data_IF_199407048344
#
_entry.id   IF_199407048344
#
_cell.length_a   1.000
_cell.length_b   1.000
_cell.length_c   1.000
_cell.angle_alpha   90.00
_cell.angle_beta   90.00
_cell.angle_gamma   90.00
#
_symmetry.space_group_name_H-M   'P 1'
#
loop_
_entity.id
_entity.type
_entity.pdbx_description
1 polymer ?
#
# COMPACT_ATOMS: atom_id res chain seq x y z
N UNK A 1 21.56 -30.27 -5.37
CA UNK A 1 22.02 -28.78 -4.20
C UNK A 1 20.85 -28.22 -4.23
N UNK A 2 20.39 -28.13 -2.96
CA UNK A 2 19.77 -27.36 -2.57
C UNK A 2 19.82 -25.55 -2.78
N UNK A 3 19.71 -24.94 -4.31
CA UNK A 3 20.36 -23.19 -4.03
C UNK A 3 19.59 -22.73 -2.69
N UNK A 4 20.33 -22.00 -1.42
CA UNK A 4 19.95 -21.49 -0.66
C UNK A 4 19.46 -20.33 -0.48
N UNK A 5 18.08 -20.37 -0.93
CA UNK A 5 17.83 -19.01 -1.13
C UNK A 5 18.09 -17.88 -0.75
N UNK A 6 18.26 -16.93 -0.83
CA UNK A 6 18.51 -15.81 0.33
C UNK A 6 17.23 -15.37 0.95
N UNK A 7 17.44 -15.20 2.17
CA UNK A 7 16.26 -15.12 3.45
C UNK A 7 16.10 -13.59 3.02
N UNK A 8 14.64 -13.25 3.55
CA UNK A 8 14.16 -11.94 3.38
C UNK A 8 14.23 -11.05 4.38
N UNK A 9 15.12 -9.87 4.04
CA UNK A 9 14.96 -8.87 5.30
C UNK A 9 13.64 -7.86 5.50
N UNK A 10 13.49 -7.76 6.05
CA UNK A 10 12.69 -6.35 6.62
C UNK A 10 12.69 -5.55 7.51
N UNK A 11 12.68 -4.37 7.05
CA UNK A 11 13.26 -3.26 8.20
C UNK A 11 11.44 -3.40 9.44
N UNK A 12 11.61 -3.64 10.40
CA UNK A 12 10.73 -3.52 11.83
C UNK A 12 10.77 -2.92 12.43
N UNK A 13 9.88 -1.87 11.84
CA UNK A 13 9.70 -0.36 12.63
C UNK A 13 9.53 -0.45 14.24
N UNK A 14 9.05 -1.58 14.81
CA UNK A 14 8.86 -2.11 16.23
C UNK A 14 10.78 -1.77 17.27
N UNK A 15 11.17 -2.95 16.53
CA UNK A 15 12.67 -3.07 16.53
C UNK A 15 13.91 -1.68 16.47
N UNK A 16 13.41 -0.99 15.37
CA UNK A 16 14.03 0.29 14.62
C UNK A 16 15.36 -0.77 13.55
N UNK A 17 15.41 -1.83 13.72
CA UNK A 17 16.22 -2.66 12.95
C UNK A 17 15.79 -3.29 10.84
N UNK A 18 17.04 -3.49 10.63
CA UNK A 18 16.41 -4.57 9.33
C UNK A 18 16.78 -5.86 10.45
N UNK A 19 16.03 -6.81 10.22
CA UNK A 19 15.77 -8.42 10.57
C UNK A 19 15.58 -9.66 9.55
N UNK A 20 16.16 -10.54 9.70
CA UNK A 20 15.41 -11.84 8.72
C UNK A 20 14.24 -12.35 8.56
N UNK A 21 13.27 -12.12 7.91
CA UNK A 21 11.99 -12.78 7.92
C UNK A 21 11.56 -13.65 8.23
N UNK A 22 11.14 -14.13 9.47
CA UNK A 22 10.70 -16.06 10.17
C UNK A 22 9.39 -15.84 10.11
N UNK A 23 8.95 -16.28 9.23
CA UNK A 23 7.36 -16.15 9.65
C UNK A 23 6.90 -17.26 10.31
N UNK A 24 6.13 -16.85 11.42
CA UNK A 24 5.18 -18.00 12.42
C UNK A 24 5.00 -19.31 12.16
N UNK A 25 4.41 -19.32 10.70
CA UNK A 25 4.23 -20.78 9.83
C UNK A 25 4.92 -20.45 8.91
N UNK A 26 6.30 -20.74 8.19
CA UNK A 26 6.85 -21.41 6.66
C UNK A 26 5.92 -21.34 5.79
N UNK A 27 4.65 -22.07 5.79
CA UNK A 27 3.72 -23.18 5.07
C UNK A 27 3.01 -21.74 5.06
N UNK A 28 2.68 -20.46 5.80
CA UNK A 28 1.62 -19.91 5.38
C UNK A 28 1.78 -18.71 5.87
N UNK A 29 2.00 -17.27 4.98
CA UNK A 29 2.46 -15.84 5.64
C UNK A 29 1.04 -15.53 5.69
N UNK A 30 0.89 -14.03 6.64
CA UNK A 30 -0.39 -14.05 7.14
C UNK A 30 0.15 -11.91 7.10
N UNK A 31 -0.29 -11.70 6.30
CA UNK A 31 -0.09 -10.10 6.41
C UNK A 31 -1.81 -9.26 6.16
N UNK A 32 -1.56 -8.09 7.42
CA UNK A 32 -2.75 -7.35 7.47
C UNK A 32 -2.07 -5.65 7.08
N UNK A 33 -2.34 -4.71 6.48
CA UNK A 33 -1.86 -3.91 5.97
C UNK A 33 -3.36 -2.82 6.19
N UNK A 34 -3.20 -1.46 6.83
CA UNK A 34 -4.54 -0.77 7.30
C UNK A 34 -4.98 -0.33 6.19
N UNK A 35 -6.61 -0.43 5.46
CA UNK A 35 -6.61 0.36 4.36
C UNK A 35 -6.95 1.57 4.30
N UNK A 36 -7.95 2.12 3.38
CA UNK A 36 -8.50 3.72 3.27
C UNK A 36 -9.55 3.86 4.22
N UNK A 37 -9.99 5.01 4.29
CA UNK A 37 -11.31 5.49 5.15
C UNK A 37 -11.92 5.88 3.36
N UNK A 38 -13.49 5.03 3.35
CA UNK A 38 -13.62 5.67 1.87
C UNK A 38 -14.92 6.74 2.21
N UNK A 39 -14.55 8.44 2.28
CA UNK A 39 -15.62 9.38 2.24
C UNK A 39 -14.90 9.94 0.92
N UNK A 40 -13.64 10.11 0.12
CA UNK A 40 -12.87 10.85 -1.21
C UNK A 40 -12.46 9.71 -2.37
N UNK A 41 -12.41 10.16 -2.88
CA UNK A 41 -11.04 9.81 -3.90
C UNK A 41 -9.73 9.51 -3.45
N UNK A 42 -9.26 8.15 -3.69
CA UNK A 42 -7.75 8.19 -3.68
C UNK A 42 -6.85 9.11 -4.03
N UNK A 43 -6.14 9.33 -3.48
CA UNK A 43 -4.52 10.32 -3.08
C UNK A 43 -3.78 9.51 -3.37
N UNK A 44 -2.52 9.86 -4.31
CA UNK A 44 -1.15 9.33 -4.43
C UNK A 44 -0.38 8.70 -3.38
N UNK A 45 -0.84 9.16 -1.76
CA UNK A 45 -0.18 8.70 -1.23
C UNK A 45 -0.99 7.09 -0.53
N UNK A 46 -2.17 7.11 -1.08
CA UNK A 46 -2.69 5.95 -0.37
C UNK A 46 -2.16 4.78 -1.47
N UNK A 47 -2.28 5.62 -3.27
CA UNK A 47 -1.67 4.35 -4.43
C UNK A 47 -0.66 3.99 -3.59
N UNK A 48 0.56 4.70 -3.15
CA UNK A 48 1.71 4.79 -2.53
C UNK A 48 1.72 3.27 -1.59
N UNK A 49 1.07 3.56 -0.93
CA UNK A 49 1.01 2.53 0.13
C UNK A 49 0.24 1.01 -0.17
N UNK A 50 -0.71 1.26 -1.10
CA UNK A 50 -1.17 -0.44 -1.91
C UNK A 50 -0.05 -0.67 -2.43
N UNK A 51 0.74 -0.32 -3.93
CA UNK A 51 1.63 -0.93 -4.74
C UNK A 51 2.55 -1.37 -3.32
N UNK A 52 3.07 -0.53 -2.73
CA UNK A 52 4.67 -1.33 -1.93
C UNK A 52 3.74 -2.46 -1.27
N UNK A 53 2.34 -2.78 -0.19
CA UNK A 53 2.35 -4.00 -0.18
C UNK A 53 1.70 -4.94 -0.78
N UNK A 54 1.39 -4.45 -2.08
CA UNK A 54 1.01 -5.68 -3.55
C UNK A 54 2.33 -6.02 -4.07
N UNK A 55 3.42 -5.31 -4.24
CA UNK A 55 4.92 -5.84 -4.52
C UNK A 55 5.73 -6.44 -3.23
N UNK A 56 5.22 -6.68 -2.11
CA UNK A 56 5.88 -7.04 -0.98
C UNK A 56 4.84 -8.78 -0.78
N UNK A 57 3.65 -8.21 -0.85
CA UNK A 57 2.88 -9.77 -1.42
C UNK A 57 2.51 -10.95 -2.30
N UNK A 58 2.96 -10.18 -3.80
CA UNK A 58 3.92 -10.86 -4.68
C UNK A 58 5.17 -11.26 -4.84
N UNK A 59 6.09 -10.69 -3.85
CA UNK A 59 7.50 -11.06 -3.57
C UNK A 59 7.48 -12.29 -2.81
N UNK A 60 6.65 -12.13 -1.93
CA UNK A 60 6.11 -13.26 -0.79
C UNK A 60 5.41 -14.58 -1.20
N UNK A 61 4.43 -13.91 -2.48
CA UNK A 61 3.89 -15.44 -2.99
C UNK A 61 4.90 -16.32 -4.02
N UNK A 62 5.65 -15.65 -4.37
CA UNK A 62 7.30 -16.54 -5.39
C UNK A 62 8.00 -17.11 -4.36
N UNK A 63 8.09 -16.56 -2.96
CA UNK A 63 9.16 -17.11 -2.22
C UNK A 63 8.30 -18.45 -1.04
N UNK A 64 7.06 -18.30 -0.70
CA UNK A 64 6.15 -18.77 0.26
C UNK A 64 5.26 -19.80 -0.36
N UNK A 65 4.94 -20.80 -0.40
CA UNK A 65 3.43 -21.39 -0.41
C UNK A 65 1.93 -20.91 -0.40
N UNK A 66 1.86 -20.25 0.80
CA UNK A 66 0.98 -19.29 0.81
C UNK A 66 1.56 -18.44 1.32
N UNK A 67 0.30 -17.19 0.98
CA UNK A 67 0.37 -16.14 1.66
C UNK A 67 -1.36 -15.60 1.86
N UNK A 68 -1.79 -15.29 2.61
CA UNK A 68 -3.30 -14.11 3.05
C UNK A 68 -2.85 -13.00 3.47
N UNK A 69 -3.40 -12.06 2.33
CA UNK A 69 -3.14 -10.72 2.77
C UNK A 69 -4.84 -10.12 2.46
N UNK A 70 -5.04 -9.21 3.78
CA UNK A 70 -5.71 -8.74 4.58
C UNK A 70 -5.44 -6.66 4.03
N UNK A 71 -6.62 -6.30 3.55
CA UNK A 71 -6.71 -4.64 3.71
C UNK A 71 -8.53 -4.87 3.86
N UNK A 72 -8.73 -3.58 4.97
CA UNK A 72 -9.51 -3.88 5.44
C UNK A 72 -10.14 -2.19 4.70
N UNK A 73 -11.42 -1.97 4.42
CA UNK A 73 -12.31 -0.69 4.19
C UNK A 73 -12.60 -0.59 5.38
N UNK A 74 -12.34 0.86 6.09
CA UNK A 74 -12.86 1.79 7.07
C UNK A 74 -14.38 2.46 6.24
N UNK A 75 -15.42 2.05 6.47
CA UNK A 75 -16.64 2.26 6.09
C UNK A 75 -17.53 2.83 7.47
N UNK A 76 -16.88 3.49 8.06
CA UNK A 76 -17.74 4.43 9.62
C UNK A 76 -16.52 4.75 10.23
N UNK A 77 -16.59 6.60 10.00
CA UNK A 77 -15.96 7.28 10.57
C UNK A 77 -16.51 8.63 10.71
N UNK A 78 -15.70 9.86 11.38
CA UNK A 78 -16.37 11.06 11.44
C UNK A 78 -16.39 11.42 10.44
N UNK A 79 -15.24 11.32 9.62
CA UNK A 79 -15.56 12.35 7.86
C UNK A 79 -16.21 11.45 6.75
N UNK A 80 -16.67 10.57 6.99
CA UNK A 80 -17.79 9.97 5.96
C UNK A 80 -18.97 10.31 6.54
N UNK A 81 -19.13 10.71 7.69
CA UNK A 81 -20.81 11.17 8.29
C UNK A 81 -20.77 12.86 7.91
N UNK A 82 -19.98 13.45 8.10
CA UNK A 82 -19.59 14.92 7.67
C UNK A 82 -19.51 14.43 6.09
N UNK A 83 -19.02 13.90 4.99
CA UNK A 83 -19.22 14.04 3.97
C UNK A 83 -20.58 13.53 3.38
N UNK A 84 -21.03 12.42 3.93
CA UNK A 84 -23.16 11.93 4.09
C UNK A 84 -23.46 13.47 4.19
N UNK A 85 -23.72 14.29 5.38
CA UNK A 85 -24.29 15.71 5.57
C UNK A 85 -24.14 16.68 4.61
N UNK A 86 -22.58 16.97 4.32
CA UNK A 86 -22.71 17.90 2.93
C UNK A 86 -23.15 17.39 1.88
N UNK A 87 -23.02 15.87 1.20
CA UNK A 87 -23.62 15.74 0.04
C UNK A 87 -25.20 15.68 0.40
N UNK A 88 -25.85 15.22 1.22
CA UNK A 88 -27.27 15.02 2.02
C UNK A 88 -27.54 13.39 0.99
N UNK A 89 -26.61 12.80 1.53
CA UNK A 89 -27.09 11.14 0.48
C UNK A 89 -26.77 10.77 2.20
N UNK A 90 -27.29 9.26 1.95
CA UNK A 90 -26.98 7.86 3.05
C UNK A 90 -25.66 7.83 3.04
N UNK A 91 -24.82 7.21 4.31
CA UNK A 91 -23.55 7.12 4.33
C UNK A 91 -23.02 5.61 3.52
N UNK A 92 -24.14 4.91 3.38
CA UNK A 92 -23.74 3.26 2.49
C UNK A 92 -23.87 4.13 1.59
N UNK A 93 -24.26 4.96 0.85
CA UNK A 93 -24.31 5.10 -0.81
C UNK A 93 -22.96 5.82 -1.05
N UNK A 94 -22.62 6.56 -0.15
CA UNK A 94 -20.85 7.42 0.24
C UNK A 94 -19.92 5.98 0.16
N UNK A 95 -19.95 5.42 1.51
CA UNK A 95 -18.68 4.37 1.53
C UNK A 95 -19.39 3.12 0.12
N UNK A 96 -20.04 2.62 -0.37
CA UNK A 96 -20.32 1.71 -1.51
C UNK A 96 -19.52 2.97 -2.70
N UNK A 97 -20.21 3.38 -3.03
CA UNK A 97 -19.62 4.74 -4.06
C UNK A 97 -18.26 4.72 -4.01
N UNK A 98 -17.48 5.24 -3.06
CA UNK A 98 -15.54 5.19 -3.19
C UNK A 98 -15.38 4.42 -2.67
N UNK A 99 -15.98 3.01 -2.29
CA UNK A 99 -15.05 1.51 -1.88
C UNK A 99 -15.12 1.08 -3.62
N UNK A 100 -15.65 1.49 -4.60
CA UNK A 100 -16.03 0.79 -5.79
C UNK A 100 -14.93 1.75 -6.40
N UNK A 101 -14.87 2.81 -6.38
CA UNK A 101 -13.89 3.88 -6.96
C UNK A 101 -12.18 3.63 -6.69
N UNK A 102 -12.54 3.14 -5.25
CA UNK A 102 -10.90 2.92 -5.01
C UNK A 102 -10.33 1.50 -5.43
N UNK A 103 -11.05 0.79 -5.46
CA UNK A 103 -10.88 -0.88 -6.09
C UNK A 103 -10.77 -0.65 -7.25
N UNK A 104 -11.39 0.42 -7.92
CA UNK A 104 -11.27 0.57 -9.71
C UNK A 104 -10.05 1.47 -9.86
N UNK A 105 -9.54 2.02 -8.97
CA UNK A 105 -8.05 3.21 -9.01
C UNK A 105 -7.05 2.29 -9.03
N UNK A 106 -7.24 1.33 -7.81
CA UNK A 106 -5.86 0.62 -7.86
C UNK A 106 -5.98 -0.91 -8.32
N UNK A 107 -7.09 -1.05 -9.36
CA UNK A 107 -6.77 -2.08 -10.45
C UNK A 107 -6.32 -1.53 -11.44
N UNK A 108 -6.52 -0.37 -11.93
CA UNK A 108 -5.66 0.63 -13.18
C UNK A 108 -4.31 0.52 -12.71
N UNK A 109 -3.69 0.71 -11.22
CA UNK A 109 -2.21 0.47 -10.88
C UNK A 109 -1.36 -1.16 -10.70
N UNK A 110 -2.63 -1.83 -11.38
CA UNK A 110 -2.05 -3.51 -11.35
C UNK A 110 -1.92 -4.11 -10.28
N UNK A 111 -2.62 -3.13 -8.74
CA UNK A 111 -2.69 -3.42 -7.55
C UNK A 111 -4.08 -4.48 -7.41
N UNK A 112 -3.34 -5.97 -6.79
CA UNK A 112 -4.42 -7.33 -6.71
C UNK A 112 -5.02 -6.96 -5.38
N UNK A 113 -6.72 -7.37 -5.76
CA UNK A 113 -7.33 -7.17 -4.80
C UNK A 113 -7.04 -8.10 -3.38
N UNK A 114 -7.36 -7.95 -2.32
CA UNK A 114 -6.69 -8.86 -0.63
C UNK A 114 -7.28 -9.64 -1.09
N UNK A 115 -7.10 -10.90 -0.25
CA UNK A 115 -7.49 -12.15 -0.18
C UNK A 115 -8.89 -11.59 0.76
N UNK A 116 -8.79 -11.15 1.98
CA UNK A 116 -9.97 -10.72 2.43
C UNK A 116 -9.52 -8.80 2.56
N UNK A 117 -11.02 -8.31 2.02
CA UNK A 117 -10.99 -6.95 2.35
C UNK A 117 -12.51 -6.76 3.51
N UNK A 118 -11.78 -6.76 4.48
CA UNK A 118 -13.23 -6.70 5.45
C UNK A 118 -13.62 -5.22 5.36
N UNK A 119 -14.94 -5.02 5.66
CA UNK A 119 -15.93 -3.58 6.31
C UNK A 119 -15.98 -3.57 7.31
N UNK A 120 -15.18 -2.30 8.68
CA UNK A 120 -15.19 -1.97 9.83
C UNK A 120 -16.66 -2.29 10.39
N UNK A 121 -17.98 -2.17 9.75
CA UNK A 121 -19.37 -2.34 10.19
C UNK A 121 -19.95 -3.80 9.76
N UNK A 122 -19.00 -4.27 9.24
CA UNK A 122 -19.56 -6.37 9.25
C UNK A 122 -18.58 -6.87 10.87
N UNK A 123 -17.74 -6.39 11.54
CA UNK A 123 -17.12 -6.78 12.65
C UNK A 123 -17.53 -6.20 13.68
N UNK A 124 -18.86 -5.01 13.97
CA UNK A 124 -18.80 -4.48 14.98
C UNK A 124 -19.20 -5.57 16.23
N UNK A 125 -19.73 -6.13 16.30
CA UNK A 125 -20.06 -7.84 17.03
C UNK A 125 -18.33 -8.38 18.07
N UNK A 126 -17.18 -8.14 17.32
CA UNK A 126 -16.38 -8.55 17.22
C UNK A 126 -15.28 -7.29 18.11
N UNK A 127 -15.60 -5.95 17.78
CA UNK A 127 -15.78 -4.91 18.34
C UNK A 127 -15.88 -4.53 19.71
N UNK A 128 -17.24 -4.58 20.02
CA UNK A 128 -17.98 -5.00 21.17
C UNK A 128 -17.28 -5.93 21.96
N UNK A 129 -16.92 -7.29 21.44
CA UNK A 129 -16.01 -8.18 22.52
C UNK A 129 -14.67 -8.28 22.73
N UNK A 130 -14.03 -7.67 22.15
CA UNK A 130 -12.25 -6.84 22.29
C UNK A 130 -12.55 -5.91 23.55
N UNK A 131 -13.72 -4.59 22.83
CA UNK A 131 -13.78 -3.88 24.25
C UNK A 131 -14.06 -4.02 25.75
N UNK A 132 -15.39 -5.32 25.35
CA UNK A 132 -15.89 -6.40 26.69
C UNK A 132 -14.81 -6.42 27.70
N UNK A 133 -13.47 -7.49 26.76
CA UNK A 133 -12.26 -7.86 27.21
C UNK A 133 -11.20 -6.81 27.95
N UNK A 134 -11.26 -6.12 27.33
CA UNK A 134 -10.10 -4.64 27.85
C UNK A 134 -11.20 -4.01 29.15
N UNK A 135 -12.16 -4.06 29.32
CA UNK A 135 -12.62 -3.86 30.06
C UNK A 135 -12.79 -4.55 31.76
N UNK A 136 -12.70 -6.05 31.33
CA UNK A 136 -12.76 -7.09 32.41
C UNK A 136 -11.75 -7.36 32.75
N UNK A 137 -10.57 -6.40 31.59
CA UNK A 137 -8.72 -7.13 32.60
C UNK A 137 -8.56 -5.60 32.97
N UNK A 138 -9.63 -4.48 32.78
CA UNK A 138 -9.03 -3.13 33.62
C UNK A 138 -8.58 -2.69 32.75
N UNK A 139 -7.80 -2.21 31.78
CA UNK A 139 -7.37 -1.81 30.17
C UNK A 139 -8.45 -0.49 29.99
N UNK A 140 -9.53 -0.95 30.38
CA UNK A 140 -10.84 0.27 30.05
C UNK A 140 -11.28 0.35 30.74
N UNK A 141 -12.27 1.59 30.68
CA UNK A 141 -13.84 2.03 31.15
C UNK A 141 -14.25 2.69 30.54
N UNK A 142 -15.85 2.77 31.11
CA UNK A 142 -16.55 3.59 30.86
C UNK A 142 -16.96 4.67 31.38
N UNK A 143 -16.91 6.01 30.43
CA UNK A 143 -17.35 7.66 31.38
C UNK A 143 -18.38 7.99 30.64
N UNK A 144 -19.85 8.24 31.01
CA UNK A 144 -20.95 9.50 30.20
C UNK A 144 -20.90 8.43 28.97
N UNK A 145 -21.38 7.14 28.70
CA UNK A 145 -21.49 6.60 27.37
C UNK A 145 -20.32 6.30 26.56
N UNK A 146 -19.27 7.18 26.95
CA UNK A 146 -17.63 6.62 26.28
C UNK A 146 -17.10 5.65 26.80
N UNK A 147 -16.45 4.22 26.24
CA UNK A 147 -15.20 3.86 26.57
C UNK A 147 -14.48 3.93 25.94
N UNK A 148 -13.03 4.28 27.43
CA UNK A 148 -11.71 4.56 26.59
C UNK A 148 -10.98 3.87 27.18
N UNK A 149 -10.26 3.32 26.39
CA UNK A 149 -8.77 2.63 26.80
C UNK A 149 -8.13 3.84 27.84
N UNK A 150 -7.48 3.01 28.67
CA UNK A 150 -6.88 3.68 29.98
C UNK A 150 -5.10 3.41 29.57
N UNK A 151 -4.44 4.38 28.71
CA UNK A 151 -3.32 4.88 28.26
C UNK A 151 -2.17 4.08 29.44
N UNK A 152 -2.23 4.72 30.77
CA UNK A 152 -0.90 3.80 31.69
C UNK A 152 -1.30 2.25 32.23
N UNK A 153 -2.28 1.88 31.89
CA UNK A 153 -2.36 0.48 31.69
C UNK A 153 -1.57 -0.38 31.42
N UNK A 154 -1.16 0.28 29.92
CA UNK A 154 -0.40 -0.46 29.12
C UNK A 154 1.49 -0.12 29.29
N UNK A 155 2.19 -0.42 30.01
CA UNK A 155 3.49 0.30 30.29
C UNK A 155 4.66 0.25 28.87
N UNK A 156 3.97 -0.53 27.75
CA UNK A 156 4.61 -0.67 26.55
C UNK A 156 4.19 0.06 25.61
N UNK A 157 3.44 1.45 26.13
CA UNK A 157 2.91 2.23 25.16
C UNK A 157 3.68 3.24 25.00
N UNK A 158 3.69 3.25 23.47
CA UNK A 158 4.76 4.43 22.53
C UNK A 158 6.16 3.71 21.97
N UNK A 159 6.45 2.08 22.44
CA UNK A 159 7.23 1.70 21.57
C UNK A 159 7.45 1.28 20.35
N UNK A 160 6.70 1.57 19.83
CA UNK A 160 6.24 0.99 17.92
C UNK A 160 6.70 2.71 17.74
N UNK A 161 6.31 3.71 18.23
CA UNK A 161 6.43 5.06 17.70
C UNK A 161 7.35 5.65 18.42
N UNK A 162 8.10 5.47 19.44
CA UNK A 162 8.77 5.74 20.20
C UNK A 162 8.70 7.84 20.55
N UNK A 163 7.40 8.05 20.66
CA UNK A 163 6.89 8.87 20.98
C UNK A 163 6.85 9.45 22.73
N UNK A 164 6.90 10.67 22.74
CA UNK A 164 7.34 10.52 24.74
C UNK A 164 5.89 10.90 25.28
N UNK A 165 5.85 11.51 26.45
CA UNK A 165 4.85 11.36 26.92
C UNK A 165 4.10 12.76 26.40
N UNK A 166 4.31 13.93 25.91
CA UNK A 166 3.68 14.70 25.34
C UNK A 166 3.47 14.68 23.83
N UNK A 167 3.55 14.04 23.17
CA UNK A 167 3.10 13.65 21.49
C UNK A 167 1.98 12.39 21.72
N UNK A 168 2.29 11.99 23.00
CA UNK A 168 1.33 10.68 23.72
C UNK A 168 -0.06 11.57 23.46
N UNK A 169 -0.39 12.55 24.57
CA UNK A 169 -1.02 13.22 24.91
C UNK A 169 -1.78 14.01 23.81
N UNK A 170 -0.98 15.12 22.73
CA UNK A 170 -1.23 15.42 21.61
C UNK A 170 -2.03 14.35 20.27
N UNK A 171 -1.38 13.00 20.07
CA UNK A 171 -1.84 12.07 19.58
C UNK A 171 -3.39 11.81 19.78
N UNK A 172 -4.12 11.92 21.27
CA UNK A 172 -5.02 11.51 21.55
C UNK A 172 -6.09 12.06 20.70
N UNK A 173 -6.22 13.72 19.75
CA UNK A 173 -6.96 13.65 19.03
C UNK A 173 -8.29 14.23 19.39
N UNK A 174 -8.65 14.10 20.97
CA UNK A 174 -9.69 14.52 21.41
C UNK A 174 -9.46 15.66 22.55
N UNK A 175 -9.90 16.97 22.53
CA UNK A 175 -9.31 17.93 23.39
C UNK A 175 -9.57 17.29 25.15
N UNK A 176 -9.14 17.34 25.80
CA UNK A 176 -9.17 17.00 27.52
C UNK A 176 -10.36 16.81 27.45
N UNK A 177 -11.15 15.94 27.65
CA UNK A 177 -12.41 16.10 27.07
C UNK A 177 -12.99 15.67 29.01
N UNK A 178 -13.48 16.31 29.74
CA UNK A 178 -13.49 15.95 31.60
C UNK A 178 -13.53 14.75 31.84
N UNK A 179 -14.01 13.79 30.88
CA UNK A 179 -14.56 12.27 31.43
C UNK A 179 -13.16 11.86 31.25
N UNK A 180 -12.14 11.54 30.86
CA UNK A 180 -10.84 11.44 30.43
C UNK A 180 -10.49 10.96 32.29
N UNK A 181 -9.47 9.97 32.38
CA UNK A 181 -8.72 9.43 33.35
C UNK A 181 -7.69 10.10 33.39
N UNK A 182 -6.49 10.07 32.15
CA UNK A 182 -5.57 10.22 31.50
C UNK A 182 -5.55 11.04 30.05
N UNK A 183 -4.90 12.03 30.03
CA UNK A 183 -5.20 13.13 28.64
C UNK A 183 -4.44 12.30 27.60
N UNK A 184 -3.67 11.17 27.73
CA UNK A 184 -3.82 10.04 26.57
C UNK A 184 -4.54 9.20 26.34
N UNK A 185 -5.20 9.04 27.11
CA UNK A 185 -6.62 8.21 26.99
C UNK A 185 -7.07 8.33 25.86
N UNK A 186 -7.73 7.31 24.63
CA UNK A 186 -8.17 7.19 23.42
C UNK A 186 -9.58 5.93 23.65
N UNK A 187 -10.35 6.67 22.45
CA UNK A 187 -11.84 6.13 22.66
C UNK A 187 -11.84 4.85 21.81
N UNK A 188 -12.37 4.11 22.70
CA UNK A 188 -12.86 2.65 21.98
C UNK A 188 -14.40 2.60 21.36
N UNK A 189 -15.32 3.18 22.08
CA UNK A 189 -16.11 3.66 21.71
C UNK A 189 -17.20 4.86 21.96
N UNK A 190 -17.95 5.35 21.33
CA UNK A 190 -18.20 6.49 21.69
C UNK A 190 -20.19 6.77 21.33
N UNK A 191 -20.94 7.19 21.98
CA UNK A 191 -22.24 7.50 21.68
C UNK A 191 -22.31 8.16 20.39
N UNK A 192 -24.02 7.63 19.87
CA UNK A 192 -24.29 8.22 18.50
C UNK A 192 -25.47 8.63 18.92
N UNK A 193 -26.24 9.97 18.10
CA UNK A 193 -27.56 10.53 18.13
C UNK A 193 -28.24 9.89 16.94
N UNK A 194 -29.57 10.19 17.32
CA UNK A 194 -30.42 9.72 15.84
C UNK A 194 -30.16 10.24 14.69
N UNK A 195 -29.63 10.75 14.57
CA UNK A 195 -28.70 11.40 13.03
C UNK A 195 -27.45 10.32 12.41
N UNK A 196 -26.56 9.58 13.30
CA UNK A 196 -25.46 9.37 13.59
C UNK A 196 -25.44 7.81 13.57
N UNK A 197 -24.51 7.20 12.03
CA UNK A 197 -24.68 5.67 12.21
C UNK A 197 -24.24 5.27 13.61
N UNK A 198 -24.78 3.91 14.34
CA UNK A 198 -24.52 3.43 15.34
C UNK A 198 -25.22 2.11 15.68
N UNK A 199 -24.51 1.36 17.00
CA UNK A 199 -25.44 0.07 16.98
C UNK A 199 -25.61 -0.24 18.44
N UNK A 200 -26.37 -1.21 18.74
CA UNK A 200 -26.38 -1.55 20.56
C UNK A 200 -25.55 -1.93 21.30
N UNK A 201 -24.94 -1.11 22.17
CA UNK A 201 -23.90 -2.47 22.63
C UNK A 201 -24.09 -1.97 24.63
N UNK A 202 -23.43 -2.63 25.40
CA UNK A 202 -23.60 -2.58 26.89
C UNK A 202 -23.32 -1.44 27.15
N UNK A 203 -22.46 0.23 26.51
CA UNK A 203 -22.64 1.34 26.77
C UNK A 203 -23.52 2.06 25.94
N UNK A 204 -24.43 1.12 25.55
CA UNK A 204 -25.71 2.14 24.84
C UNK A 204 -25.29 2.51 23.30
N UNK A 205 -26.65 2.87 22.56
CA UNK A 205 -26.44 3.46 21.08
C UNK A 205 -25.11 3.99 20.79
N UNK A 206 -23.85 3.67 20.03
CA UNK A 206 -23.17 4.13 19.66
C UNK A 206 -22.23 3.51 18.43
N UNK A 207 -21.34 4.09 18.30
CA UNK A 207 -20.16 3.53 17.22
C UNK A 207 -18.63 3.23 17.82
N UNK A 208 -17.83 2.34 17.27
CA UNK A 208 -16.74 2.17 17.50
C UNK A 208 -15.36 3.54 17.21
N UNK A 209 -14.53 3.68 18.52
CA UNK A 209 -13.00 4.21 17.80
C UNK A 209 -12.59 3.49 16.60
N UNK A 210 -11.98 4.54 16.03
CA UNK A 210 -11.10 4.26 14.51
C UNK A 210 -10.06 3.14 15.01
N UNK A 211 -9.42 3.21 16.26
CA UNK A 211 -8.14 2.11 15.96
C UNK A 211 -8.83 0.83 16.89
N UNK A 212 -9.98 0.58 17.03
CA UNK A 212 -10.68 -0.80 17.54
C UNK A 212 -11.02 -1.83 16.19
N UNK A 213 -11.06 -0.82 14.93
CA UNK A 213 -11.56 -1.64 13.56
C UNK A 213 -10.37 -2.85 13.59
N UNK A 214 -9.26 -2.38 12.85
CA UNK A 214 -8.08 -2.93 12.71
C UNK A 214 -7.59 -4.08 14.02
N UNK A 215 -7.81 -3.77 14.91
CA UNK A 215 -7.11 -4.69 16.20
C UNK A 215 -8.22 -5.61 16.29
N UNK A 216 -9.83 -5.69 15.93
CA UNK A 216 -11.06 -6.68 15.69
C UNK A 216 -10.83 -7.07 14.06
N UNK A 217 -10.48 -6.61 13.45
CA UNK A 217 -10.24 -7.46 12.18
C UNK A 217 -9.43 -8.20 11.61
N UNK A 218 -8.07 -7.60 11.95
CA UNK A 218 -6.97 -8.85 12.19
C UNK A 218 -6.79 -9.86 12.77
N UNK A 219 -7.64 -9.67 14.31
CA UNK A 219 -7.61 -10.97 15.33
C UNK A 219 -8.46 -12.00 14.68
N UNK A 220 -10.07 -11.62 13.61
CA UNK A 220 -11.14 -12.06 13.62
C UNK A 220 -10.24 -13.57 12.13
N UNK A 221 -9.75 -12.48 10.96
CA UNK A 221 -9.49 -12.82 9.89
C UNK A 221 -8.23 -13.35 9.79
N UNK A 222 -7.20 -12.71 10.76
CA UNK A 222 -5.95 -13.94 10.89
C UNK A 222 -5.07 -14.29 11.97
N UNK A 223 -5.72 -14.57 13.07
CA UNK A 223 -6.03 -14.94 14.32
C UNK A 223 -4.68 -14.17 15.00
N UNK A 224 -4.47 -14.29 16.39
CA UNK A 224 -3.36 -13.59 16.46
C UNK A 224 -1.88 -14.87 17.03
N UNK A 225 -0.60 -13.99 16.84
CA UNK A 225 0.01 -12.95 16.32
C UNK A 225 0.16 -14.07 14.87
N UNK A 226 0.06 -12.54 14.28
CA UNK A 226 0.25 -13.11 12.58
C UNK A 226 1.58 -12.16 12.00
N UNK A 227 2.35 -12.47 11.32
CA UNK A 227 3.27 -12.27 10.44
C UNK A 227 3.54 -10.11 10.35
N UNK A 228 3.00 -9.69 9.13
CA UNK A 228 3.29 -8.36 9.31
C UNK A 228 2.16 -7.42 8.96
N UNK A 229 2.31 -6.76 9.84
CA UNK A 229 1.61 -5.50 9.83
C UNK A 229 2.34 -4.43 9.03
N UNK A 230 1.38 -3.85 8.34
CA UNK A 230 1.73 -2.44 7.98
C UNK A 230 0.76 -1.78 7.20
N UNK A 231 1.25 -0.17 7.19
CA UNK A 231 0.45 0.60 6.69
C UNK A 231 1.36 1.78 6.03
N UNK A 232 0.93 3.24 6.08
CA UNK A 232 1.67 4.41 6.29
C UNK A 232 2.67 4.79 7.35
N UNK A 233 3.21 5.74 7.15
CA UNK A 233 3.83 5.96 8.77
C UNK A 233 3.39 7.35 9.46
N UNK A 234 2.42 7.61 8.80
CA UNK A 234 1.44 8.46 9.80
C UNK A 234 0.64 7.65 10.56
N UNK A 235 0.32 6.55 10.16
CA UNK A 235 -0.52 5.31 11.25
C UNK A 235 0.11 5.05 12.10
N UNK A 236 1.32 4.86 11.96
CA UNK A 236 2.41 4.21 13.54
C UNK A 236 2.11 4.97 14.37
N UNK A 237 1.68 6.10 14.73
CA UNK A 237 1.32 6.84 15.77
C UNK A 237 0.28 7.60 15.54
N UNK A 238 -1.05 7.90 15.74
CA UNK A 238 -1.45 6.79 17.25
C UNK A 238 -1.97 5.76 16.93
N UNK A 239 -2.44 5.04 15.57
CA UNK A 239 -2.77 3.86 15.08
C UNK A 239 -2.14 3.01 15.59
N UNK A 240 -1.34 2.34 14.79
CA UNK A 240 -0.94 1.23 14.96
C UNK A 240 -0.48 1.16 16.57
N UNK A 241 0.18 1.85 17.46
CA UNK A 241 0.26 1.90 18.62
C UNK A 241 -0.89 1.81 19.86
N UNK A 242 -1.84 2.24 19.17
CA UNK A 242 -3.02 2.08 19.90
C UNK A 242 -3.55 0.39 19.55
N UNK A 243 -3.71 0.03 17.90
CA UNK A 243 -3.51 -1.43 17.92
C UNK A 243 -3.11 -2.08 18.95
N UNK A 244 -1.83 -1.95 18.87
CA UNK A 244 -0.71 -2.69 19.83
C UNK A 244 -1.30 -2.99 21.39
N UNK A 245 -1.74 -1.50 21.84
CA UNK A 245 -2.15 -1.53 23.21
C UNK A 245 -2.77 -2.71 23.53
N UNK A 246 -4.49 -2.52 22.27
CA UNK A 246 -5.46 -2.65 22.25
C UNK A 246 -5.19 -4.50 22.52
N UNK A 247 -4.91 -4.91 21.09
CA UNK A 247 -4.52 -6.15 21.13
C UNK A 247 -3.83 -6.96 21.94
N UNK A 248 -2.82 -6.48 22.78
CA UNK A 248 -1.65 -7.38 23.77
C UNK A 248 -2.34 -7.10 24.80
N UNK A 249 -3.47 -6.16 25.36
CA UNK A 249 -4.02 -6.13 27.01
C UNK A 249 -5.44 -7.15 26.45
N UNK A 250 -5.67 -7.39 25.20
CA UNK A 250 -7.07 -8.24 24.90
C UNK A 250 -6.75 -9.70 24.90
N UNK A 251 -5.67 -10.01 24.91
CA UNK A 251 -5.04 -11.10 24.59
C UNK A 251 -4.27 -11.73 26.27
N UNK A 252 -3.73 -10.75 26.67
CA UNK A 252 -3.47 -10.81 28.24
C UNK A 252 -2.14 -10.95 28.09
N UNK A 253 -1.03 -10.81 26.92
CA UNK A 253 0.38 -10.70 27.08
C UNK A 253 0.85 -9.12 26.90
N UNK A 254 0.67 -8.69 27.94
CA UNK A 254 1.09 -7.44 27.84
C UNK A 254 2.49 -7.22 27.96
N UNK A 255 3.40 -7.58 27.84
CA UNK A 255 4.64 -7.98 28.16
C UNK A 255 5.38 -8.13 27.15
N UNK A 256 4.63 -8.93 25.71
CA UNK A 256 5.17 -8.98 24.49
C UNK A 256 4.44 -8.23 23.46
N UNK A 257 4.86 -7.21 23.22
CA UNK A 257 4.13 -6.24 22.14
C UNK A 257 4.19 -7.50 20.51
N UNK A 258 4.82 -8.31 20.06
CA UNK A 258 4.47 -9.46 19.18
C UNK A 258 3.74 -9.94 19.32
N UNK A 259 2.86 -9.82 20.47
CA UNK A 259 1.50 -10.92 20.67
C UNK A 259 0.61 -10.84 19.28
N UNK A 260 0.80 -9.21 19.33
CA UNK A 260 -0.28 -8.82 17.90
C UNK A 260 0.46 -9.10 16.28
N UNK A 261 1.02 -8.69 16.06
CA UNK A 261 2.10 -9.06 14.68
C UNK A 261 3.82 -8.53 15.03
N UNK A 262 4.80 -9.84 14.29
CA UNK A 262 5.84 -9.54 14.63
C UNK A 262 6.59 -8.63 13.91
N UNK A 263 6.48 -8.57 12.45
CA UNK A 263 6.92 -6.98 11.52
C UNK A 263 6.35 -6.24 11.19
N UNK A 264 6.43 -4.87 11.92
CA UNK A 264 5.49 -3.78 11.66
C UNK A 264 6.67 -2.95 10.50
N UNK A 265 5.75 -2.61 9.06
CA UNK A 265 6.44 -2.27 7.88
C UNK A 265 5.39 -1.04 7.69
N UNK A 266 6.64 0.35 7.27
CA UNK A 266 5.91 1.73 7.12
C UNK A 266 6.20 1.93 6.26
N UNK A 267 5.40 2.50 5.11
CA UNK A 267 5.69 3.25 3.66
C UNK A 267 6.02 4.33 4.19
N UNK A 268 6.85 5.25 3.38
CA UNK A 268 7.34 6.75 3.46
C UNK A 268 6.14 7.43 3.03
N UNK A 269 6.13 8.89 3.71
CA UNK A 269 5.12 9.88 2.83
C UNK A 269 5.45 10.29 1.37
N UNK A 270 4.64 10.68 0.26
CA UNK A 270 4.58 11.19 -0.91
C UNK A 270 4.77 12.86 -0.92
N UNK A 271 5.34 13.10 -1.46
CA UNK A 271 5.61 14.98 -1.30
C UNK A 271 5.29 15.64 -2.71
N UNK A 272 5.00 16.71 -3.10
CA UNK A 272 4.69 17.13 -4.16
C UNK A 272 5.45 18.23 -5.04
N UNK A 273 6.44 17.76 -5.81
CA UNK A 273 7.48 19.19 -5.36
C UNK A 273 8.35 19.48 -4.99
N UNK A 274 8.64 19.16 -3.65
CA UNK A 274 9.06 19.03 -2.75
C UNK A 274 8.24 19.21 -1.23
N UNK A 275 6.94 19.56 -1.89
CA UNK A 275 5.62 19.82 -0.49
C UNK A 275 5.27 18.96 0.01
N UNK A 276 4.89 18.97 0.99
CA UNK A 276 3.66 18.05 1.85
C UNK A 276 2.77 17.83 1.02
N UNK A 277 1.93 16.95 0.74
CA UNK A 277 0.18 16.96 0.30
C UNK A 277 -0.63 17.54 1.50
N UNK A 278 -1.48 18.65 1.07
CA UNK A 278 -2.45 19.15 2.36
C UNK A 278 -3.37 19.76 1.41
N UNK A 279 -4.82 20.03 2.13
CA UNK A 279 -6.11 20.40 1.69
C UNK A 279 -6.06 22.08 1.53
N UNK A 280 -5.31 22.30 2.54
CA UNK A 280 -4.89 23.66 2.52
C UNK A 280 -3.81 24.31 1.67
N UNK A 281 -2.98 23.64 1.14
CA UNK A 281 -2.34 24.07 -0.24
C UNK A 281 -2.82 23.46 -1.32
N UNK A 282 -3.83 23.01 -1.60
CA UNK A 282 -4.41 22.66 -2.77
C UNK A 282 -3.61 21.64 -3.65
N UNK A 283 -2.55 21.04 -3.05
CA UNK A 283 -1.58 19.88 -3.85
C UNK A 283 -1.94 18.55 -3.68
N UNK A 284 -3.50 18.32 -3.29
CA UNK A 284 -3.41 16.81 -3.06
C UNK A 284 -3.49 16.42 -4.61
N UNK A 285 -2.84 14.92 -5.02
CA UNK A 285 -2.97 14.33 -6.63
C UNK A 285 -3.79 12.98 -6.40
N UNK A 286 -5.35 13.13 -6.70
CA UNK A 286 -5.91 12.05 -7.22
C UNK A 286 -5.13 11.19 -8.16
N UNK A 287 -5.41 9.49 -7.50
CA UNK A 287 -5.36 8.46 -8.81
C UNK A 287 -5.84 8.78 -9.95
N UNK A 288 -7.31 8.91 -9.70
CA UNK A 288 -7.83 9.29 -10.92
C UNK A 288 -7.21 10.14 -12.44
N UNK A 289 -7.03 11.62 -11.22
CA UNK A 289 -6.82 12.28 -12.61
C UNK A 289 -5.48 12.13 -12.98
N UNK A 290 -4.48 11.37 -12.02
CA UNK A 290 -2.99 10.89 -12.51
C UNK A 290 -3.25 9.43 -13.98
N UNK A 291 -4.04 8.42 -13.60
CA UNK A 291 -4.65 7.94 -14.62
C UNK A 291 -5.44 8.55 -15.89
N UNK A 292 -5.86 9.78 -15.68
CA UNK A 292 -6.09 10.41 -17.09
C UNK A 292 -4.48 10.74 -18.27
N UNK A 293 -3.47 11.23 -16.96
CA UNK A 293 -2.42 11.44 -17.95
C UNK A 293 -1.40 10.54 -18.17
N UNK A 294 -1.08 9.73 -17.37
CA UNK A 294 -0.13 8.24 -16.87
C UNK A 294 -0.98 6.86 -17.44
N UNK A 295 -0.73 5.79 -18.04
CA UNK A 295 -1.09 4.67 -17.60
C UNK A 295 -0.65 4.15 -16.56
N UNK A 296 -1.48 3.35 -16.11
CA UNK A 296 -1.67 2.82 -14.55
C UNK A 296 0.22 2.16 -14.17
N UNK A 297 0.49 1.48 -15.06
CA UNK A 297 2.05 0.75 -15.00
C UNK A 297 3.08 2.19 -14.83
N UNK A 298 3.03 3.02 -15.36
CA UNK A 298 3.67 4.21 -15.20
C UNK A 298 3.72 4.76 -13.68
N UNK A 299 2.33 5.04 -13.42
CA UNK A 299 2.06 5.76 -12.41
C UNK A 299 3.35 4.39 -11.45
N UNK A 300 2.72 3.31 -11.05
CA UNK A 300 3.23 2.54 -10.19
C UNK A 300 4.17 1.97 -10.23
N UNK A 301 5.46 2.45 -11.46
CA UNK A 301 6.64 1.94 -11.75
C UNK A 301 7.07 3.43 -11.05
N UNK A 302 6.51 4.73 -11.45
CA UNK A 302 7.21 5.80 -10.28
C UNK A 302 7.08 5.87 -8.92
N UNK A 303 5.99 4.93 -8.13
CA UNK A 303 5.61 5.12 -6.66
C UNK A 303 6.66 4.13 -6.31
N UNK A 304 7.29 3.11 -7.34
CA UNK A 304 8.28 1.71 -6.80
C UNK A 304 9.70 2.52 -7.13
N UNK A 305 9.76 4.13 -7.76
CA UNK A 305 11.24 4.04 -8.17
C UNK A 305 12.05 4.99 -6.88
N UNK A 306 11.50 4.74 -5.65
CA UNK A 306 12.53 5.18 -4.30
C UNK A 306 12.05 3.73 -3.01
N UNK A 307 12.75 4.06 -2.46
CA UNK A 307 12.64 3.10 -1.55
C UNK A 307 11.37 3.20 -0.76
N UNK A 308 10.71 1.81 -0.58
CA UNK A 308 9.46 2.01 0.45
C UNK A 308 9.45 2.89 1.59
N UNK A 309 10.76 2.96 2.49
CA UNK A 309 10.69 3.99 3.75
C UNK A 309 10.87 4.98 3.63
N UNK A 310 11.27 5.57 1.97
CA UNK A 310 11.87 6.86 2.05
C UNK A 310 10.60 7.47 1.30
N UNK A 311 10.53 9.05 1.61
CA UNK A 311 9.80 9.58 1.14
C UNK A 311 10.07 9.59 -0.45
N UNK A 312 8.98 10.03 -1.17
CA UNK A 312 8.60 10.25 -3.14
C UNK A 312 8.34 11.50 -2.86
N UNK A 313 9.13 12.34 -3.90
CA UNK A 313 9.03 13.64 -4.27
C UNK A 313 8.25 13.05 -5.28
N UNK A 314 6.46 12.91 -5.59
CA UNK A 314 5.93 13.06 -6.92
C UNK A 314 6.01 14.21 -8.07
N UNK A 315 6.86 14.23 -9.33
CA UNK A 315 6.63 15.14 -10.22
C UNK A 315 6.53 14.25 -11.41
N UNK A 316 6.25 15.15 -12.63
CA UNK A 316 5.97 14.61 -13.57
C UNK A 316 7.59 13.98 -14.56
N UNK A 317 8.82 14.41 -14.04
CA UNK A 317 10.41 13.88 -14.50
C UNK A 317 10.42 12.57 -13.88
N UNK A 318 9.60 12.14 -12.67
CA UNK A 318 9.69 10.45 -12.41
C UNK A 318 9.03 10.04 -12.74
N UNK A 319 7.65 10.31 -13.42
CA UNK A 319 6.49 9.81 -13.85
C UNK A 319 7.12 9.05 -15.84
N UNK A 320 8.30 10.47 -16.71
CA UNK A 320 8.65 10.66 -17.80
C UNK A 320 9.66 9.53 -17.62
N UNK A 321 10.57 9.09 -16.64
CA UNK A 321 11.58 8.05 -16.61
C UNK A 321 11.22 6.80 -16.15
N UNK A 322 9.51 6.32 -15.74
CA UNK A 322 9.22 5.41 -15.24
C UNK A 322 8.69 4.72 -17.10
N UNK A 323 8.04 5.66 -17.56
CA UNK A 323 7.67 5.59 -19.01
C UNK A 323 8.94 5.26 -19.71
N UNK A 324 9.96 5.91 -19.47
CA UNK A 324 10.92 5.46 -20.78
C UNK A 324 11.59 4.07 -20.48
N UNK A 325 11.81 4.25 -19.08
CA UNK A 325 12.26 2.44 -18.35
C UNK A 325 11.14 1.21 -19.19
N UNK A 326 10.11 1.47 -18.97
CA UNK A 326 8.54 0.42 -19.57
C UNK A 326 8.52 0.42 -21.00
N UNK A 327 8.56 1.93 -21.50
CA UNK A 327 9.26 1.59 -23.35
C UNK A 327 10.07 0.23 -23.64
N UNK A 328 11.69 0.88 -22.84
CA UNK A 328 12.72 -0.17 -23.16
C UNK A 328 11.92 -1.52 -23.18
N UNK A 329 11.26 -2.06 -21.92
CA UNK A 329 11.37 -3.49 -21.77
C UNK A 329 10.11 -4.19 -22.28
N UNK A 330 9.09 -2.96 -22.66
CA UNK A 330 8.15 -3.35 -23.98
C UNK A 330 8.86 -3.52 -25.23
N UNK A 331 9.90 -2.56 -25.58
CA UNK A 331 9.99 -3.19 -27.18
C UNK A 331 11.41 -4.37 -26.89
N UNK A 332 12.18 -4.90 -26.02
CA UNK A 332 12.24 -6.09 -25.72
C UNK A 332 11.71 -7.22 -25.82
N UNK A 333 10.13 -6.88 -24.80
CA UNK A 333 9.34 -7.80 -25.26
C UNK A 333 8.49 -7.82 -26.47
N UNK A 334 8.37 -7.35 -27.25
CA UNK A 334 8.46 -7.41 -28.32
C UNK A 334 9.39 -8.43 -29.43
N UNK A 335 10.95 -8.19 -29.07
CA UNK A 335 11.53 -8.35 -30.09
C UNK A 335 11.86 -9.92 -29.54
N UNK A 336 11.14 -9.88 -28.17
CA UNK A 336 11.05 -11.47 -28.08
C UNK A 336 9.74 -12.44 -28.31
N UNK A 337 8.82 -11.90 -29.08
CA UNK A 337 7.51 -12.57 -29.27
C UNK A 337 7.56 -13.95 -29.44
N UNK A 338 8.52 -14.16 -30.90
CA UNK A 338 8.87 -15.46 -31.22
C UNK A 338 9.47 -16.23 -30.04
N UNK A 339 10.02 -15.88 -29.21
CA UNK A 339 10.74 -16.76 -28.53
C UNK A 339 10.07 -17.61 -27.52
N UNK A 340 10.50 -19.10 -27.27
CA UNK A 340 9.49 -19.80 -26.58
C UNK A 340 10.27 -19.49 -24.64
N UNK A 341 9.22 -19.07 -24.02
CA UNK A 341 9.01 -19.03 -23.22
C UNK A 341 9.12 -20.46 -22.54
N UNK A 342 10.53 -21.11 -22.19
CA UNK A 342 10.80 -21.92 -21.76
C UNK A 342 10.97 -21.50 -19.56
N UNK A 343 9.54 -21.96 -19.18
CA UNK A 343 9.52 -21.85 -17.53
C UNK A 343 10.77 -21.89 -16.83
N UNK A 344 11.21 -20.79 -16.56
CA UNK A 344 13.07 -20.95 -16.72
C UNK A 344 12.81 -21.09 -14.46
N UNK A 345 12.60 -22.66 -14.42
CA UNK A 345 13.24 -22.86 -12.81
C UNK A 345 14.93 -22.74 -12.41
N UNK A 346 15.68 -21.79 -13.29
CA UNK A 346 16.89 -21.10 -13.66
C UNK A 346 17.01 -20.05 -13.71
N UNK A 347 16.16 -19.02 -13.21
CA UNK A 347 16.73 -17.86 -12.83
C UNK A 347 16.81 -17.74 -11.93
N UNK A 348 18.94 -17.47 -11.38
CA UNK A 348 19.64 -16.64 -10.24
C UNK A 348 18.66 -16.74 -9.18
N UNK A 349 18.76 -17.28 -8.10
CA UNK A 349 18.28 -16.15 -6.78
C UNK A 349 18.69 -14.62 -6.32
N UNK A 350 19.98 -14.38 -6.86
CA UNK A 350 21.24 -13.19 -7.40
C UNK A 350 19.61 -11.93 -8.13
N UNK A 351 18.73 -12.56 -8.68
CA UNK A 351 18.46 -11.70 -9.56
C UNK A 351 17.28 -10.97 -8.74
N UNK A 352 16.80 -11.31 -7.95
CA UNK A 352 15.70 -10.67 -7.06
C UNK A 352 16.36 -10.67 -5.09
N UNK A 353 17.96 -10.73 -5.36
CA UNK A 353 18.32 -10.39 -4.29
C UNK A 353 18.15 -8.67 -3.54
N UNK A 354 18.00 -8.11 -4.63
CA UNK A 354 17.99 -6.50 -3.82
C UNK A 354 16.40 -6.31 -3.53
N UNK A 355 15.27 -7.41 -4.13
CA UNK A 355 14.27 -7.30 -2.96
C UNK A 355 13.75 -7.94 -2.03
N UNK A 356 14.93 -9.30 -1.63
CA UNK A 356 15.01 -9.74 -0.64
C UNK A 356 16.03 -9.17 0.82
N UNK A 357 16.17 -7.77 0.07
CA UNK A 357 16.85 -7.03 0.84
C UNK A 357 15.88 -5.79 1.26
N UNK A 358 14.82 -5.98 2.30
CA UNK A 358 14.28 -4.69 2.87
C UNK A 358 13.27 -4.24 1.38
N UNK A 359 13.03 -4.94 0.20
CA UNK A 359 11.96 -4.41 -0.75
C UNK A 359 13.03 -3.16 -1.17
N UNK A 360 14.47 -3.27 -1.71
CA UNK A 360 14.74 -2.16 -1.95
C UNK A 360 14.66 -2.75 -3.69
N UNK A 361 13.37 -1.86 -4.21
CA UNK A 361 13.28 -1.30 -5.49
C UNK A 361 14.23 -0.48 -6.09
N UNK A 362 14.44 0.37 -5.95
CA UNK A 362 15.61 1.29 -6.50
C UNK A 362 16.69 0.50 -6.98
N UNK A 363 17.12 -0.68 -5.88
CA UNK A 363 18.30 -1.33 -6.21
C UNK A 363 17.96 -2.28 -7.23
N UNK A 364 16.53 -3.20 -6.86
CA UNK A 364 16.09 -3.74 -8.42
C UNK A 364 16.11 -3.35 -9.85
N UNK A 365 15.46 -1.75 -9.91
CA UNK A 365 15.10 -1.15 -10.73
C UNK A 365 16.76 -1.12 -12.06
N UNK A 366 18.06 -0.69 -10.40
CA UNK A 366 19.34 -0.50 -11.14
C UNK A 366 19.72 -1.65 -11.99
N UNK A 367 19.89 -2.88 -11.33
CA UNK A 367 19.72 -4.14 -11.99
C UNK A 367 19.24 -4.19 -13.38
N UNK A 368 17.92 -4.08 -13.46
CA UNK A 368 17.16 -4.00 -14.53
C UNK A 368 17.44 -3.60 -15.47
N UNK A 369 18.02 -1.79 -15.16
CA UNK A 369 18.53 -1.37 -16.53
C UNK A 369 20.11 -1.95 -17.10
N UNK A 370 20.67 -2.49 -16.25
CA UNK A 370 22.17 -3.02 -16.24
C UNK A 370 21.59 -4.15 -17.83
N UNK A 371 20.15 -4.82 -17.26
CA UNK A 371 20.07 -6.25 -17.89
C UNK A 371 19.79 -5.62 -19.22
N UNK A 372 18.67 -4.74 -19.44
CA UNK A 372 18.72 -3.77 -20.49
C UNK A 372 19.72 -3.88 -21.42
N UNK A 373 20.86 -3.56 -21.02
CA UNK A 373 22.00 -2.80 -22.06
C UNK A 373 22.61 -3.83 -22.36
N UNK A 374 22.81 -5.47 -21.67
CA UNK A 374 23.32 -6.50 -21.66
C UNK A 374 22.48 -7.54 -23.16
N UNK A 375 21.29 -7.03 -23.34
CA UNK A 375 19.92 -7.65 -24.23
C UNK A 375 20.94 -7.71 -25.38
N UNK A 376 21.52 -6.14 -26.50
CA UNK A 376 22.18 -6.52 -27.58
C UNK A 376 23.27 -7.47 -27.21
N UNK A 377 23.58 -8.40 -26.34
CA UNK A 377 24.96 -9.35 -26.27
C UNK A 377 24.90 -10.57 -26.79
N UNK A 378 22.93 -10.99 -26.12
CA UNK A 378 22.34 -11.99 -26.54
C UNK A 378 22.58 -12.82 -27.73
N UNK A 379 23.28 -14.20 -27.84
CA UNK A 379 23.11 -14.62 -29.45
C UNK A 379 22.56 -15.35 -29.74
N UNK A 380 22.49 -16.36 -28.73
CA UNK A 380 21.71 -17.85 -28.56
C UNK A 380 20.09 -17.79 -28.28
N UNK A 381 19.15 -18.63 -28.58
CA UNK A 381 17.88 -18.92 -28.25
C UNK A 381 17.47 -18.87 -27.12
N UNK A 382 18.66 -19.75 -26.22
CA UNK A 382 18.67 -20.38 -25.37
C UNK A 382 18.75 -19.10 -24.19
N UNK A 383 19.66 -18.23 -24.36
CA UNK A 383 19.83 -16.63 -23.68
C UNK A 383 18.97 -16.24 -23.77
N UNK A 384 17.74 -16.10 -24.82
CA UNK A 384 17.12 -15.02 -25.26
C UNK A 384 15.92 -15.79 -24.37
N UNK A 385 15.49 -16.97 -24.19
CA UNK A 385 14.52 -17.61 -23.36
C UNK A 385 14.55 -17.67 -21.99
N UNK A 386 15.75 -17.27 -21.54
CA UNK A 386 16.02 -17.17 -20.11
C UNK A 386 15.56 -15.48 -19.52
N UNK A 387 16.27 -14.93 -20.71
CA UNK A 387 15.99 -13.21 -20.52
C UNK A 387 14.40 -13.06 -20.77
N UNK A 388 14.07 -13.45 -21.37
CA UNK A 388 12.42 -13.46 -21.64
C UNK A 388 11.50 -13.84 -19.91
N UNK A 389 12.50 -15.08 -19.75
CA UNK A 389 11.60 -15.46 -18.21
C UNK A 389 11.93 -14.35 -17.03
N UNK A 390 13.07 -14.05 -17.42
CA UNK A 390 13.95 -12.69 -16.26
C UNK A 390 12.48 -11.34 -16.35
N UNK A 391 12.19 -10.86 -17.45
CA UNK A 391 11.10 -10.07 -17.55
C UNK A 391 10.12 -10.51 -17.18
N UNK A 392 9.31 -11.45 -17.30
CA UNK A 392 8.25 -12.01 -16.94
C UNK A 392 8.05 -12.26 -15.51
N UNK A 393 9.42 -12.63 -14.90
CA UNK A 393 9.41 -12.80 -12.88
C UNK A 393 9.38 -11.65 -13.17
N UNK A 394 9.93 -10.17 -13.55
CA UNK A 394 9.62 -8.71 -12.81
C UNK A 394 8.54 -8.15 -13.54
N UNK A 395 7.86 -8.44 -14.15
CA UNK A 395 6.18 -7.98 -14.45
C UNK A 395 5.55 -8.58 -13.44
N UNK A 396 5.84 -10.01 -12.77
CA UNK A 396 4.72 -10.74 -11.65
C UNK A 396 4.59 -10.33 -10.31
N UNK A 397 6.27 -10.05 -9.59
CA UNK A 397 6.83 -9.55 -8.81
C UNK A 397 7.21 -7.65 -8.57
N UNK A 398 6.90 -7.25 -9.63
CA UNK A 398 6.67 -5.70 -9.78
C UNK A 398 5.44 -4.95 -10.08
N UNK A 399 4.64 -6.04 -10.44
CA UNK A 399 3.14 -5.94 -11.13
C UNK A 399 3.11 -4.77 -12.44
N UNK A 400 4.14 -4.97 -13.07
CA UNK A 400 4.09 -4.21 -14.42
C UNK A 400 4.73 -5.02 -15.88
N UNK A 401 4.22 -4.82 -16.60
CA UNK A 401 4.43 -5.72 -18.27
C UNK A 401 3.32 -6.33 -18.37
N UNK A 402 2.12 -5.93 -18.26
CA UNK A 402 0.45 -6.57 -17.54
C UNK A 402 0.14 -6.77 -19.57
N UNK A 403 0.77 -5.29 -19.89
CA UNK A 403 0.04 -5.34 -21.48
C UNK A 403 0.75 -6.15 -22.89
N UNK A 404 -0.33 -6.66 -23.29
CA UNK A 404 0.66 -7.10 -24.66
C UNK A 404 1.23 -5.89 -25.34
N UNK A 405 2.64 -6.68 -25.65
CA UNK A 405 3.60 -5.36 -26.07
C UNK A 405 3.28 -5.13 -27.38
N UNK A 406 2.65 -5.03 -28.22
CA UNK A 406 1.94 -4.71 -29.47
C UNK A 406 1.06 -3.60 -28.91
N UNK A 407 0.41 -3.49 -27.86
CA UNK A 407 -1.06 -3.03 -27.48
C UNK A 407 -0.21 -1.45 -26.76
N UNK A 408 0.87 -1.66 -25.79
CA UNK A 408 1.63 -0.84 -25.51
C UNK A 408 1.62 0.60 -26.29
N UNK A 409 2.43 0.53 -27.63
CA UNK A 409 2.66 1.45 -28.53
C UNK A 409 1.85 2.10 -29.05
N UNK A 410 0.29 1.37 -28.98
CA UNK A 410 -0.92 1.91 -30.04
C UNK A 410 -1.66 2.79 -29.33
N UNK A 411 -1.56 2.72 -28.50
CA UNK A 411 -2.44 3.93 -27.10
C UNK A 411 -1.98 5.16 -27.52
N UNK A 412 -1.09 5.74 -27.90
CA UNK A 412 -0.26 6.63 -28.24
C UNK A 412 -0.86 6.88 -29.83
N UNK A 413 -0.79 6.26 -30.73
CA UNK A 413 -1.34 5.80 -31.97
C UNK A 413 -2.37 6.27 -32.24
N UNK A 414 -3.74 6.03 -31.41
CA UNK A 414 -5.16 6.44 -31.72
C UNK A 414 -5.17 7.96 -31.67
N UNK A 415 -4.42 8.49 -30.76
CA UNK A 415 -4.67 10.42 -30.86
C UNK A 415 -3.75 10.71 -31.63
N UNK A 416 -3.19 10.22 -32.88
CA UNK A 416 -1.99 10.67 -33.74
C UNK A 416 -2.97 11.05 -35.01
N UNK A 417 -3.12 11.73 -35.67
CA UNK A 417 -3.38 12.05 -36.65
C UNK A 417 -2.41 11.62 -37.97
N UNK A 418 -2.57 10.13 -38.20
CA UNK A 418 -1.64 9.29 -39.58
C UNK A 418 -1.40 9.72 -40.02
N UNK A 419 -1.69 10.74 -41.00
CA UNK A 419 -2.14 11.17 -42.47
C UNK A 419 -1.22 12.46 -42.24
N UNK A 420 -1.25 13.07 -40.61
CA UNK A 420 -0.18 14.36 -40.64
C UNK A 420 1.35 13.98 -40.38
N UNK A 421 1.32 12.97 -39.83
CA UNK A 421 2.60 12.22 -39.47
C UNK A 421 2.94 11.72 -40.84
N UNK A 422 2.44 11.08 -41.52
CA UNK A 422 3.06 10.75 -43.02
C UNK A 422 3.51 11.73 -44.06
N UNK A 423 2.35 13.19 -44.16
CA UNK A 423 2.97 14.10 -44.51
C UNK A 423 4.45 15.03 -43.94
N UNK A 424 4.11 14.86 -42.75
CA UNK A 424 5.13 15.11 -42.60
C UNK A 424 6.82 14.32 -42.98
N UNK A 425 6.69 13.00 -42.37
CA UNK A 425 7.63 11.88 -42.78
C UNK A 425 8.10 12.03 -44.20
N UNK A 426 7.10 12.53 -45.54
CA UNK A 426 7.48 13.13 -46.99
C UNK A 426 7.67 14.00 -46.55
N UNK A 427 7.58 14.99 -46.23
CA UNK A 427 8.13 16.50 -46.28
C UNK A 427 9.67 16.78 -45.59
N UNK A 428 9.90 16.01 -44.67
CA UNK A 428 11.50 15.78 -44.06
C UNK A 428 11.91 14.93 -45.12
N UNK A 429 11.61 13.92 -45.46
CA UNK A 429 12.76 13.43 -46.66
C UNK A 429 12.84 13.84 -47.97
N UNK A 430 11.65 14.71 -48.69
CA UNK A 430 11.72 15.55 -49.33
C UNK A 430 12.42 16.38 -49.38
N UNK A 431 12.65 17.34 -48.44
CA UNK A 431 13.92 18.54 -47.76
C UNK A 431 15.23 18.03 -47.77
N UNK A 432 15.39 16.81 -47.21
CA UNK A 432 16.66 15.77 -47.15
C UNK A 432 17.19 15.69 -48.74
N UNK A 433 16.26 15.64 -49.39
CA UNK A 433 16.74 15.34 -51.00
C UNK A 433 17.32 16.35 -51.64
N UNK A 434 16.57 17.83 -50.93
CA UNK A 434 16.61 18.81 -51.59
C UNK A 434 18.07 19.62 -50.64
N UNK A 435 18.71 18.64 -49.37
CA UNK A 435 19.76 19.30 -48.72
C UNK A 435 19.13 20.47 -48.13
N UNK A 436 18.22 20.67 -47.89
CA UNK A 436 17.21 21.92 -47.21
C UNK A 436 17.45 21.09 -45.54
N UNK A 437 18.42 21.33 -44.88
CA UNK A 437 18.13 20.70 -42.91
C UNK A 437 18.13 21.51 -42.46
N UNK A 438 17.77 22.52 -42.63
CA UNK A 438 16.71 23.48 -41.84
C UNK A 438 15.48 23.31 -42.27
N UNK A 439 14.92 22.83 -43.21
CA UNK A 439 13.44 22.42 -43.00
C UNK A 439 13.55 20.95 -42.43
N UNK A 440 14.25 20.16 -42.60
CA UNK A 440 14.18 18.81 -42.53
C UNK A 440 14.17 18.81 -40.95
N UNK A 441 14.90 19.01 -40.34
CA UNK A 441 14.70 19.33 -38.65
C UNK A 441 13.52 20.15 -37.87
#
# INVERSE_FOLDING_TARGET
MVQTVQSLKVFNTLSGKKEEFNPIDPSHVKIYACGPTVYNYAHIGNARMAVVFDTLVRLLRYTHPKVTYVSNITDIDDKIIDAANELNLPIKEITEKYTDIYNEDMAKLSVMIPDIQPKATEYITEMIELIQDLITKEHAYEKEGHVLFHVPSYLNYGMLSNVNREGQIAGSRVDVAPFKKDPADFVLWKPSNENQPGWESPWGFGRPGWHTECSAMSKKTLGLPFDIHGGGKDLTFPHHENEIAQSCCSSGDIENPNSYANYWMHNGFVTINGEKMSKSLGNIILVKDLSEKYHGEVIRLALLSSHYRQGLDWNDQVAHQAKKLLDKLYKILEDLSDTINKESKNISPDFIASLMDDLNTPGFLANLNKLIKDFDLIKTEEDRSIFKSKLILCGEILGILQEEPSSWFNEELENIDKNKIDKLVASRLEAKAQKDYTKAD
#
